data_IF_801324852686
#
_entry.id   IF_801324852686
#
_cell.length_a   1.000
_cell.length_b   1.000
_cell.length_c   1.000
_cell.angle_alpha   90.00
_cell.angle_beta   90.00
_cell.angle_gamma   90.00
#
_symmetry.space_group_name_H-M   'P 1'
#
loop_
_entity.id
_entity.type
_entity.pdbx_description
1 polymer ?
#
# COMPACT_ATOMS: atom_id res chain seq x y z
N UNK A 1 26.67 5.61 29.52
CA UNK A 1 26.07 4.45 29.26
C UNK A 1 25.99 3.81 27.89
N UNK A 2 26.62 3.17 27.12
CA UNK A 2 25.87 2.91 25.47
C UNK A 2 24.59 1.82 25.74
N UNK A 3 23.75 2.21 25.32
CA UNK A 3 22.29 1.59 25.30
C UNK A 3 23.15 -0.17 24.57
N UNK A 4 22.12 -1.02 24.54
CA UNK A 4 22.39 -2.81 24.33
C UNK A 4 21.46 -2.59 22.95
N UNK A 5 21.49 -1.86 21.75
CA UNK A 5 20.72 -1.60 21.07
C UNK A 5 21.73 -1.63 20.02
N UNK A 6 21.41 -1.98 18.73
CA UNK A 6 22.00 -2.54 17.22
C UNK A 6 21.82 -0.84 16.71
N UNK A 7 23.48 -0.60 16.19
CA UNK A 7 23.36 0.89 15.53
C UNK A 7 22.71 1.17 14.49
N UNK A 8 22.06 0.16 13.48
CA UNK A 8 21.23 0.59 12.58
C UNK A 8 19.65 1.08 13.36
N UNK A 9 19.33 0.93 14.39
CA UNK A 9 17.84 0.72 15.32
C UNK A 9 18.53 2.04 15.87
N UNK A 10 19.32 2.07 16.21
CA UNK A 10 19.87 4.05 16.65
C UNK A 10 20.43 4.74 15.67
N UNK A 11 20.32 5.03 14.77
CA UNK A 11 20.67 5.49 13.14
C UNK A 11 19.10 5.80 12.75
N UNK A 12 18.33 4.98 12.47
CA UNK A 12 17.38 5.47 11.71
C UNK A 12 16.04 6.36 12.36
N UNK A 13 15.97 6.83 12.10
CA UNK A 13 14.47 8.01 12.37
C UNK A 13 13.05 7.30 12.82
N UNK A 14 12.36 8.11 13.20
CA UNK A 14 11.23 7.56 13.77
C UNK A 14 10.18 7.45 12.31
N UNK A 15 9.00 6.86 12.55
CA UNK A 15 8.27 7.09 11.44
C UNK A 15 7.72 8.56 10.96
N UNK A 16 8.11 9.06 9.99
CA UNK A 16 8.08 10.63 9.78
C UNK A 16 5.96 10.86 9.39
N UNK A 17 5.58 10.60 10.89
CA UNK A 17 3.87 10.73 10.87
C UNK A 17 3.89 11.61 12.24
N UNK A 18 3.07 13.35 12.03
CA UNK A 18 2.25 13.74 13.08
C UNK A 18 1.26 14.21 12.43
N UNK A 19 0.08 13.50 13.57
CA UNK A 19 -0.92 13.74 13.52
C UNK A 19 -1.15 15.15 13.28
N UNK A 20 -2.47 15.83 12.51
CA UNK A 20 -3.21 16.84 12.31
C UNK A 20 -4.68 16.85 12.46
N UNK A 21 -5.22 17.34 13.46
CA UNK A 21 -6.73 16.75 13.36
C UNK A 21 -7.37 18.31 12.22
N UNK A 22 -8.27 18.04 11.19
CA UNK A 22 -8.92 18.86 10.87
C UNK A 22 -10.11 18.80 10.42
N UNK A 23 -11.70 19.10 10.02
CA UNK A 23 -12.69 18.76 9.74
C UNK A 23 -12.95 17.25 8.84
N UNK A 24 -11.94 17.90 7.42
CA UNK A 24 -11.54 17.02 6.31
C UNK A 24 -10.49 16.59 6.61
N UNK A 25 -10.71 15.14 6.12
CA UNK A 25 -9.29 14.58 6.33
C UNK A 25 -8.85 13.95 5.06
N UNK A 26 -7.99 14.17 4.22
CA UNK A 26 -7.85 13.57 2.66
C UNK A 26 -6.16 13.35 2.55
N UNK A 27 -5.66 13.11 3.65
CA UNK A 27 -4.06 12.97 3.89
C UNK A 27 -3.68 11.32 3.82
N UNK A 28 -4.35 10.47 4.21
CA UNK A 28 -3.31 9.02 4.50
C UNK A 28 -4.41 8.21 3.38
N UNK A 29 -4.75 8.76 2.49
CA UNK A 29 -5.67 7.64 1.85
C UNK A 29 -6.16 6.50 2.54
N UNK A 30 -7.12 6.79 3.02
CA UNK A 30 -8.16 6.17 3.47
C UNK A 30 -9.89 6.19 3.04
N UNK A 31 -10.60 5.22 3.13
CA UNK A 31 -11.99 5.04 2.32
C UNK A 31 -12.82 6.28 2.94
N UNK A 32 -13.35 6.56 2.13
CA UNK A 32 -14.36 7.93 2.14
C UNK A 32 -15.61 7.62 3.22
N UNK A 33 -15.65 6.36 3.22
CA UNK A 33 -16.74 5.94 4.00
C UNK A 33 -16.44 4.74 5.03
N UNK A 34 -17.00 4.47 6.38
CA UNK A 34 -16.90 3.38 7.40
C UNK A 34 -17.38 1.94 6.63
N UNK A 35 -17.14 1.29 7.22
CA UNK A 35 -17.50 -0.24 7.38
C UNK A 35 -19.37 0.19 7.57
N UNK A 36 -20.08 -0.62 6.31
CA UNK A 36 -21.39 -0.52 6.43
C UNK A 36 -22.45 -1.10 8.28
N UNK A 37 -23.23 -0.55 8.59
CA UNK A 37 -23.57 -0.68 10.34
C UNK A 37 -24.02 -2.18 10.09
N UNK A 38 -24.82 -2.30 9.35
CA UNK A 38 -25.45 -3.51 9.19
C UNK A 38 -23.99 -5.11 9.13
N UNK A 39 -23.14 -4.84 8.48
CA UNK A 39 -21.90 -5.54 8.24
C UNK A 39 -21.02 -5.29 9.33
N UNK A 40 -21.02 -4.07 10.45
CA UNK A 40 -20.92 -4.10 11.89
C UNK A 40 -21.49 -4.78 12.36
N UNK A 41 -22.89 -4.57 12.74
CA UNK A 41 -23.45 -5.55 13.69
C UNK A 41 -23.30 -7.21 13.06
N UNK A 42 -23.35 -7.34 12.41
CA UNK A 42 -23.22 -9.09 11.77
C UNK A 42 -21.80 -9.89 12.33
N UNK A 43 -21.19 -8.60 12.00
CA UNK A 43 -19.50 -8.87 12.51
C UNK A 43 -19.57 -9.33 14.49
N UNK A 44 -20.51 -7.83 15.14
CA UNK A 44 -20.42 -7.94 16.40
C UNK A 44 -21.15 -9.38 16.84
N UNK A 45 -22.34 -9.81 16.55
CA UNK A 45 -22.90 -10.91 16.63
C UNK A 45 -22.25 -11.93 16.62
N UNK A 46 -21.46 -12.11 15.54
CA UNK A 46 -20.80 -13.44 15.46
C UNK A 46 -19.88 -13.25 16.13
N UNK A 47 -18.60 -12.61 16.84
CA UNK A 47 -17.86 -12.46 17.97
C UNK A 47 -18.90 -12.82 19.07
N UNK A 48 -19.82 -12.43 19.33
CA UNK A 48 -20.49 -12.96 20.55
C UNK A 48 -20.64 -14.31 21.10
N UNK A 49 -20.44 -15.33 19.83
CA UNK A 49 -20.91 -16.35 19.75
C UNK A 49 -19.60 -17.36 19.98
N UNK A 50 -18.65 -16.60 19.80
CA UNK A 50 -16.58 -16.83 19.84
C UNK A 50 -16.14 -16.87 21.35
N UNK A 51 -15.76 -17.97 21.89
CA UNK A 51 -14.64 -18.05 22.85
C UNK A 51 -13.45 -17.00 23.00
N UNK A 52 -13.82 -15.98 23.72
CA UNK A 52 -12.61 -14.83 23.89
C UNK A 52 -11.46 -15.32 24.39
N UNK A 53 -11.43 -16.59 25.51
CA UNK A 53 -10.27 -16.24 25.88
C UNK A 53 -9.53 -17.54 25.29
N UNK A 54 -9.51 -17.79 24.08
CA UNK A 54 -9.23 -19.33 23.40
C UNK A 54 -8.39 -18.24 22.23
N UNK A 55 -7.31 -19.00 21.90
CA UNK A 55 -6.11 -18.93 21.16
C UNK A 55 -7.02 -18.60 19.63
N UNK A 56 -6.76 -17.94 18.46
CA UNK A 56 -7.12 -18.06 16.64
C UNK A 56 -7.12 -19.43 16.36
N UNK A 57 -6.94 -19.14 15.34
CA UNK A 57 -6.13 -20.52 13.96
C UNK A 57 -5.02 -19.99 14.28
N UNK A 58 -4.09 -20.85 14.14
CA UNK A 58 -2.23 -20.51 13.94
C UNK A 58 -2.08 -19.76 13.17
N UNK A 59 -2.49 -19.81 11.71
CA UNK A 59 -2.11 -18.92 10.45
C UNK A 59 -2.99 -18.39 10.17
N UNK A 60 -3.59 -17.91 10.69
CA UNK A 60 -5.69 -17.68 10.44
C UNK A 60 -6.23 -18.30 9.08
N UNK A 61 -6.27 -19.92 9.12
CA UNK A 61 -6.43 -20.67 7.79
C UNK A 61 -8.36 -20.45 7.34
N UNK A 62 -8.66 -20.26 8.45
CA UNK A 62 -10.30 -19.93 7.41
C UNK A 62 -10.65 -18.91 6.52
N UNK A 63 -9.30 -17.37 7.52
CA UNK A 63 -9.10 -16.75 6.57
C UNK A 63 -8.74 -16.38 5.41
N UNK A 64 -7.37 -17.44 5.46
CA UNK A 64 -6.58 -17.42 4.08
C UNK A 64 -7.48 -18.06 3.14
N UNK A 65 -8.03 -19.02 3.52
CA UNK A 65 -9.35 -19.64 2.73
C UNK A 65 -10.27 -18.78 1.40
N UNK A 66 -11.00 -18.17 2.71
CA UNK A 66 -11.94 -17.20 2.37
C UNK A 66 -11.44 -16.06 1.35
N UNK A 67 -10.11 -15.56 1.44
CA UNK A 67 -9.26 -14.31 0.50
C UNK A 67 -8.88 -15.15 -0.75
N UNK A 68 -8.34 -16.66 -0.45
CA UNK A 68 -8.24 -17.21 -1.41
C UNK A 68 -9.49 -18.10 -2.45
N UNK A 69 -10.44 -17.68 -1.83
CA UNK A 69 -11.53 -17.87 -2.76
C UNK A 69 -11.82 -16.58 -3.42
N UNK A 70 -12.02 -16.00 -2.74
CA UNK A 70 -12.14 -14.26 -3.24
C UNK A 70 -11.38 -13.89 -4.55
N UNK A 71 -9.90 -13.97 -3.86
CA UNK A 71 -8.98 -13.83 -5.18
C UNK A 71 -8.46 -14.56 -6.38
N UNK A 72 -9.25 -15.92 -6.52
CA UNK A 72 -9.32 -17.25 -7.21
C UNK A 72 -7.50 -17.63 -7.20
N UNK A 73 -6.96 -18.00 -5.68
CA UNK A 73 -5.84 -18.28 -5.63
C UNK A 73 -5.70 -19.39 -4.46
N UNK A 74 -4.75 -20.00 -4.58
CA UNK A 74 -4.81 -21.35 -3.26
C UNK A 74 -4.59 -20.48 -1.86
N UNK A 75 -5.39 -21.25 -1.11
CA UNK A 75 -5.06 -20.62 0.33
C UNK A 75 -3.35 -21.21 0.67
N UNK A 76 -2.83 -22.42 0.48
CA UNK A 76 -1.66 -22.50 1.13
C UNK A 76 -0.33 -21.51 0.63
N UNK A 77 -1.36 -20.35 -0.58
CA UNK A 77 -0.67 -19.61 -1.29
C UNK A 77 -0.85 -18.22 -0.44
N UNK A 78 -1.75 -18.37 0.33
CA UNK A 78 -2.30 -16.74 0.69
C UNK A 78 -1.54 -16.69 2.67
N UNK A 79 -0.91 -15.39 2.78
CA UNK A 79 -0.59 -15.57 4.33
C UNK A 79 -1.08 -14.09 4.50
N UNK A 80 -1.91 -14.08 5.93
CA UNK A 80 -2.37 -13.17 6.48
C UNK A 80 -1.51 -12.75 7.88
N UNK A 81 -1.71 -11.38 8.21
CA UNK A 81 -0.92 -10.43 8.49
C UNK A 81 -2.08 -9.34 9.16
N UNK A 82 -1.38 -8.93 10.44
CA UNK A 82 -1.84 -7.68 11.01
C UNK A 82 -1.25 -6.34 10.53
N UNK A 83 -1.60 -6.19 8.78
CA UNK A 83 -1.68 -5.38 8.11
C UNK A 83 -0.88 -5.82 7.04
N UNK A 84 -0.65 -5.24 5.78
CA UNK A 84 0.52 -5.46 4.49
C UNK A 84 2.09 -4.97 5.13
N UNK A 85 1.90 -3.55 6.22
CA UNK A 85 3.44 -3.07 7.10
C UNK A 85 4.23 -4.58 7.42
N UNK A 86 3.53 -5.51 8.19
CA UNK A 86 4.00 -6.84 8.47
C UNK A 86 4.93 -7.64 7.40
N UNK A 87 4.02 -7.63 6.58
CA UNK A 87 4.88 -8.11 5.66
C UNK A 87 5.74 -7.87 4.85
N UNK A 88 6.13 -6.53 4.60
CA UNK A 88 7.73 -5.66 4.09
C UNK A 88 8.65 -6.20 5.22
N UNK A 89 8.84 -5.68 6.21
CA UNK A 89 9.56 -6.12 7.06
C UNK A 89 10.09 -8.20 6.98
N UNK A 90 8.82 -8.64 7.20
CA UNK A 90 9.17 -10.73 7.09
C UNK A 90 9.54 -10.91 5.60
N UNK A 91 9.83 -9.92 4.64
CA UNK A 91 9.56 -10.23 3.45
C UNK A 91 11.29 -9.94 3.00
N UNK A 92 11.82 -8.84 4.02
CA UNK A 92 13.59 -8.64 4.00
C UNK A 92 14.12 -9.64 4.80
N UNK A 93 13.03 -9.77 5.85
CA UNK A 93 13.33 -11.36 6.58
C UNK A 93 14.23 -12.62 5.54
N UNK A 94 12.98 -12.65 4.67
CA UNK A 94 13.16 -13.77 4.82
C UNK A 94 13.88 -14.11 3.03
N UNK A 95 14.13 -12.56 2.03
CA UNK A 95 15.03 -12.65 1.19
C UNK A 95 16.00 -12.05 1.07
N UNK A 96 16.21 -10.97 1.82
CA UNK A 96 17.42 -9.94 1.96
C UNK A 96 18.20 -9.24 3.37
N UNK A 97 17.77 -10.82 4.45
CA UNK A 97 18.64 -10.13 5.73
C UNK A 97 20.33 -10.29 5.63
N UNK A 98 20.71 -9.09 5.70
CA UNK A 98 22.43 -8.97 5.34
C UNK A 98 21.84 -8.64 4.07
N UNK A 99 21.17 -9.04 2.44
CA UNK A 99 21.26 -8.81 1.60
C UNK A 99 21.03 -7.54 0.66
N UNK A 100 20.03 -7.34 -0.02
CA UNK A 100 19.92 -6.03 -0.95
C UNK A 100 18.38 -6.22 -0.62
N UNK A 101 18.22 -4.95 -0.78
CA UNK A 101 16.72 -4.09 -1.13
C UNK A 101 16.47 -3.47 -1.91
N UNK A 102 16.27 -3.78 -3.28
CA UNK A 102 16.06 -2.31 -4.44
C UNK A 102 14.46 -1.88 -4.79
N UNK A 103 13.93 -0.39 -4.56
CA UNK A 103 13.11 0.14 -5.12
C UNK A 103 13.42 0.83 -5.78
N UNK A 104 12.19 1.96 -6.44
CA UNK A 104 11.92 3.12 -6.71
C UNK A 104 12.00 4.09 -5.74
N UNK A 105 12.16 5.60 -6.13
CA UNK A 105 12.38 6.69 -5.22
C UNK A 105 11.98 7.74 -5.80
N UNK A 106 10.90 8.55 -5.14
CA UNK A 106 10.32 8.50 -4.05
C UNK A 106 9.09 7.59 -3.70
N UNK A 107 8.78 6.65 -2.80
CA UNK A 107 7.89 5.63 -2.30
C UNK A 107 7.22 5.38 -1.57
N UNK A 108 6.69 4.69 -0.86
CA UNK A 108 6.24 3.97 0.67
C UNK A 108 7.24 3.92 1.33
N UNK A 109 7.67 5.13 2.62
CA UNK A 109 8.81 4.68 3.13
C UNK A 109 9.16 4.17 3.94
N UNK A 110 8.21 2.52 4.72
CA UNK A 110 8.45 1.63 5.22
C UNK A 110 10.10 0.65 4.42
N UNK A 111 9.17 0.80 2.84
CA UNK A 111 10.61 -0.02 2.51
C UNK A 111 12.05 0.10 2.59
N UNK A 112 12.16 1.74 2.58
CA UNK A 112 13.64 1.83 3.03
C UNK A 112 13.88 1.98 4.73
N UNK A 113 12.55 2.39 5.26
CA UNK A 113 13.09 2.03 6.37
C UNK A 113 13.21 0.72 7.59
N UNK A 114 12.31 0.27 6.95
CA UNK A 114 12.75 -1.41 7.12
C UNK A 114 14.31 -2.74 6.90
N UNK A 115 14.33 -1.96 5.49
CA UNK A 115 15.68 -2.19 5.09
C UNK A 115 16.93 -1.74 5.85
N UNK A 116 16.73 -0.62 6.48
CA UNK A 116 17.85 0.04 7.40
C UNK A 116 17.60 -0.77 8.26
N UNK A 117 16.59 -0.70 9.02
CA UNK A 117 16.24 -1.64 10.52
C UNK A 117 16.78 -2.70 10.16
N UNK A 118 16.67 -3.67 9.26
CA UNK A 118 17.26 -5.07 9.20
C UNK A 118 18.41 -5.19 8.42
N UNK A 119 19.24 -3.94 8.04
CA UNK A 119 20.45 -3.84 7.57
C UNK A 119 21.09 -4.38 6.54
N UNK A 120 19.43 -4.55 5.51
CA UNK A 120 19.89 -4.58 4.22
C UNK A 120 20.65 -3.48 3.40
N UNK A 121 21.28 -3.65 2.52
CA UNK A 121 21.80 -2.93 1.74
C UNK A 121 20.64 -2.15 1.05
N UNK A 122 20.22 -1.02 0.74
CA UNK A 122 19.19 0.04 0.05
C UNK A 122 19.36 0.33 -1.11
N UNK A 123 19.02 0.15 -2.58
CA UNK A 123 19.46 0.79 -3.52
C UNK A 123 18.16 1.15 -4.16
N UNK A 124 18.00 2.62 -4.50
CA UNK A 124 16.78 3.00 -4.73
C UNK A 124 16.36 4.05 -6.13
N UNK A 125 16.14 4.09 -6.92
CA UNK A 125 15.98 3.88 -7.99
C UNK A 125 15.21 5.42 -8.52
N UNK A 126 14.96 6.79 -8.92
CA UNK A 126 14.63 7.63 -9.46
C UNK A 126 13.80 7.55 -10.21
N UNK A 127 12.86 8.40 -9.77
CA UNK A 127 11.58 8.11 -11.01
C UNK A 127 11.89 8.69 -12.33
N UNK A 128 11.78 9.00 -12.79
CA UNK A 128 11.55 10.01 -14.54
C UNK A 128 10.81 11.16 -13.79
N UNK A 129 11.28 12.56 -14.79
CA UNK A 129 10.91 13.50 -14.38
C UNK A 129 9.10 13.27 -14.44
N UNK A 130 8.29 12.82 -15.36
CA UNK A 130 7.16 12.94 -15.37
C UNK A 130 6.61 11.77 -14.21
N UNK A 131 7.15 11.51 -13.48
CA UNK A 131 6.89 10.69 -12.33
C UNK A 131 6.64 8.99 -13.01
N UNK A 132 6.69 8.93 -13.72
CA UNK A 132 6.74 7.58 -14.49
C UNK A 132 8.12 6.68 -13.64
N UNK A 133 7.95 5.32 -14.08
CA UNK A 133 9.09 4.14 -13.63
C UNK A 133 9.94 4.05 -14.70
N UNK A 134 11.35 4.32 -14.25
CA UNK A 134 12.61 3.95 -15.39
C UNK A 134 12.84 2.66 -14.81
N UNK A 135 12.33 1.49 -15.77
CA UNK A 135 11.81 0.25 -15.75
C UNK A 135 13.71 -0.45 -16.20
N UNK A 136 14.24 0.05 -17.24
CA UNK A 136 15.42 0.07 -17.42
C UNK A 136 16.30 0.17 -16.43
N UNK A 137 16.69 1.16 -15.85
CA UNK A 137 17.77 1.46 -15.07
C UNK A 137 16.91 0.74 -13.26
N UNK A 138 15.99 0.05 -13.02
CA UNK A 138 15.41 -0.75 -12.05
C UNK A 138 16.13 -1.74 -12.62
N UNK A 139 15.83 -2.65 -13.00
CA UNK A 139 16.38 -3.68 -13.78
C UNK A 139 18.17 -3.61 -13.76
N UNK A 140 18.81 -2.65 -14.57
CA UNK A 140 20.40 -2.42 -14.29
C UNK A 140 20.64 -2.44 -13.11
N UNK A 141 20.02 -1.79 -11.83
CA UNK A 141 20.03 -1.83 -10.61
C UNK A 141 20.00 -2.96 -9.57
N UNK A 142 19.45 -4.28 -10.17
CA UNK A 142 19.52 -5.74 -9.84
C UNK A 142 21.10 -5.86 -9.57
N UNK A 143 21.55 -5.73 -11.14
CA UNK A 143 23.66 -6.28 -11.15
C UNK A 143 23.29 -7.55 -11.59
N UNK A 144 24.53 -8.08 -11.71
CA UNK A 144 24.65 -9.88 -11.59
C UNK A 144 24.38 -10.58 -10.62
N UNK A 145 23.91 -11.31 -10.93
CA UNK A 145 23.37 -12.63 -9.18
C UNK A 145 25.08 -12.90 -8.88
N UNK A 146 25.25 -12.54 -7.56
CA UNK A 146 25.97 -12.96 -6.97
C UNK A 146 26.62 -14.49 -6.23
N UNK A 147 26.48 -15.66 -6.86
CA UNK A 147 26.23 -16.83 -5.89
C UNK A 147 24.87 -17.70 -6.31
N UNK A 148 24.87 -18.85 -5.57
CA UNK A 148 23.65 -19.67 -5.51
C UNK A 148 22.65 -19.40 -4.15
N UNK A 149 22.64 -18.31 -3.72
CA UNK A 149 21.93 -17.51 -2.79
C UNK A 149 20.70 -16.98 -3.54
N UNK A 150 19.82 -16.26 -2.37
CA UNK A 150 18.85 -15.19 -2.64
C UNK A 150 19.43 -13.90 -3.11
N UNK A 151 19.02 -13.23 -4.18
CA UNK A 151 19.97 -11.79 -4.05
C UNK A 151 19.41 -10.48 -3.43
N UNK A 152 18.26 -10.56 -2.90
CA UNK A 152 17.67 -10.13 -2.25
C UNK A 152 15.79 -9.53 -2.39
N UNK A 153 15.86 -8.20 -2.37
CA UNK A 153 14.29 -8.16 -2.18
C UNK A 153 14.15 -7.00 -3.27
N UNK A 154 12.99 -6.83 -4.01
CA UNK A 154 12.39 -5.88 -4.85
C UNK A 154 11.50 -5.77 -4.67
N UNK A 155 11.18 -4.39 -3.83
CA UNK A 155 9.72 -3.48 -3.66
C UNK A 155 9.32 -2.50 -4.61
N UNK A 156 7.65 -3.00 -5.43
CA UNK A 156 7.77 -2.12 -6.62
C UNK A 156 5.97 -1.75 -6.35
N UNK A 157 5.76 -0.94 -6.18
CA UNK A 157 3.89 -0.21 -5.86
C UNK A 157 3.19 -0.51 -7.29
N UNK A 158 2.01 -1.12 -7.28
CA UNK A 158 1.26 -0.84 -8.51
C UNK A 158 -0.37 -0.79 -8.37
N UNK A 159 -1.07 0.03 -8.16
CA UNK A 159 -0.40 1.57 -8.49
C UNK A 159 0.67 2.04 -7.82
N UNK A 160 1.92 2.79 -7.78
CA UNK A 160 2.50 3.79 -7.59
C UNK A 160 2.24 4.70 -5.92
N UNK A 161 2.54 4.66 -4.90
CA UNK A 161 2.35 5.74 -4.73
C UNK A 161 3.84 6.07 -4.07
N UNK A 162 3.72 7.50 -4.12
CA UNK A 162 2.92 8.50 -4.17
C UNK A 162 1.96 8.96 -5.56
N UNK A 163 2.77 8.42 -6.40
CA UNK A 163 2.25 9.41 -7.85
C UNK A 163 0.86 9.09 -8.18
N UNK A 164 0.66 7.56 -8.35
CA UNK A 164 -0.83 7.30 -8.13
C UNK A 164 -0.49 6.52 -9.90
N UNK A 165 0.61 6.70 -10.35
CA UNK A 165 1.23 6.08 -12.19
C UNK A 165 1.41 4.49 -12.09
N UNK A 166 0.52 3.86 -12.79
CA UNK A 166 0.31 2.57 -12.95
C UNK A 166 1.75 1.84 -14.04
N UNK A 167 2.48 1.05 -13.40
CA UNK A 167 2.96 0.06 -14.44
C UNK A 167 2.23 -0.61 -15.18
N UNK A 168 2.96 -1.22 -16.26
CA UNK A 168 2.24 -1.83 -16.97
C UNK A 168 2.70 -3.57 -17.26
N UNK A 169 1.33 -4.23 -16.86
CA UNK A 169 1.51 -5.33 -17.51
C UNK A 169 3.33 -6.03 -18.05
N UNK A 170 3.39 -5.87 -19.18
CA UNK A 170 4.52 -6.13 -19.48
C UNK A 170 5.51 -5.60 -19.17
N UNK A 171 6.01 -4.41 -18.44
CA UNK A 171 6.88 -3.80 -18.10
C UNK A 171 7.44 -4.94 -16.30
N UNK A 172 6.16 -5.09 -15.67
CA UNK A 172 6.26 -6.07 -14.48
C UNK A 172 6.58 -7.62 -15.21
N UNK A 173 6.57 -8.36 -16.62
CA UNK A 173 6.56 -9.60 -16.78
C UNK A 173 8.08 -8.94 -17.23
N UNK A 174 8.81 -7.66 -17.98
CA UNK A 174 10.20 -7.68 -18.19
C UNK A 174 11.19 -7.79 -16.83
N UNK A 175 10.12 -7.14 -15.61
CA UNK A 175 11.02 -7.46 -14.58
C UNK A 175 11.53 -8.66 -13.94
N UNK A 176 10.02 -9.27 -13.93
CA UNK A 176 10.32 -10.49 -13.30
C UNK A 176 10.94 -11.77 -13.97
N UNK A 177 11.22 -11.95 -15.28
CA UNK A 177 11.98 -12.30 -16.34
C UNK A 177 13.41 -11.69 -15.83
N UNK A 178 13.97 -10.74 -15.24
CA UNK A 178 15.46 -10.04 -15.31
C UNK A 178 15.64 -10.71 -13.89
N UNK A 179 14.80 -10.95 -13.06
CA UNK A 179 14.86 -11.24 -11.36
C UNK A 179 14.77 -12.21 -11.26
N UNK A 180 15.10 -13.39 -11.52
CA UNK A 180 14.84 -14.96 -11.04
C UNK A 180 15.37 -15.31 -9.47
N UNK A 181 16.61 -14.78 -9.24
CA UNK A 181 17.27 -14.73 -7.87
C UNK A 181 16.72 -14.11 -6.87
N UNK A 182 15.63 -13.01 -7.05
CA UNK A 182 14.95 -11.89 -6.22
C UNK A 182 13.19 -12.22 -6.25
N UNK A 183 13.32 -11.77 -4.40
CA UNK A 183 11.76 -11.69 -4.47
C UNK A 183 11.63 -10.67 -5.23
N UNK A 184 10.31 -10.79 -6.09
CA UNK A 184 9.78 -9.68 -6.89
C UNK A 184 8.48 -9.12 -5.58
N UNK A 185 8.59 -8.39 -4.73
CA UNK A 185 6.78 -7.59 -4.33
C UNK A 185 6.48 -6.82 -5.06
N UNK A 186 5.04 -7.34 -5.54
CA UNK A 186 4.33 -5.98 -6.09
C UNK A 186 3.25 -5.60 -5.00
N UNK A 187 3.69 -4.06 -4.83
CA UNK A 187 2.68 -3.92 -3.19
C UNK A 187 1.34 -3.29 -3.96
N UNK A 188 0.33 -4.31 -4.40
CA UNK A 188 -1.35 -4.21 -4.58
C UNK A 188 -1.91 -3.22 -3.61
N UNK A 189 -1.53 -2.58 -3.15
CA UNK A 189 -2.51 -1.93 -1.67
C UNK A 189 -3.71 -1.29 -2.35
N UNK A 190 -3.62 -0.95 -4.01
CA UNK A 190 -4.29 -0.10 -4.20
C UNK A 190 -5.26 -0.65 -5.62
N UNK A 191 -4.74 -2.13 -5.43
CA UNK A 191 -5.13 -2.42 -6.96
C UNK A 191 -7.22 -3.12 -7.61
N UNK A 192 -7.04 -2.35 -6.19
CA UNK A 192 -9.29 -2.05 -6.82
C UNK A 192 -9.21 -0.97 -7.40
N UNK A 193 -8.21 -0.20 -7.90
CA UNK A 193 -8.51 1.26 -7.89
C UNK A 193 -8.20 1.12 -9.57
N UNK A 194 -7.62 0.16 -9.98
CA UNK A 194 -7.23 -0.44 -11.51
C UNK A 194 -8.05 -1.36 -12.23
N UNK A 195 -7.74 -1.38 -13.55
CA UNK A 195 -8.58 -2.12 -14.45
C UNK A 195 -7.70 -3.76 -14.77
N UNK A 196 -6.51 -3.92 -13.78
CA UNK A 196 -5.93 -5.20 -13.97
C UNK A 196 -5.17 -5.08 -12.94
N UNK A 197 -4.87 -6.08 -12.38
CA UNK A 197 -3.57 -7.13 -11.67
C UNK A 197 -2.70 -7.81 -11.75
N UNK A 198 -1.78 -7.87 -10.85
CA UNK A 198 -0.52 -8.91 -11.58
C UNK A 198 -0.82 -10.27 -10.94
N UNK A 199 -1.82 -11.25 -10.79
CA UNK A 199 -2.09 -12.60 -10.24
C UNK A 199 -1.55 -13.27 -11.78
N UNK A 200 -1.95 -13.03 -12.54
CA UNK A 200 -1.51 -13.87 -13.35
C UNK A 200 0.25 -13.68 -13.48
N UNK A 201 0.84 -13.01 -13.24
CA UNK A 201 2.24 -13.04 -13.45
C UNK A 201 2.95 -13.89 -12.60
N UNK A 202 2.16 -13.54 -11.20
CA UNK A 202 2.56 -14.24 -10.10
C UNK A 202 2.06 -15.78 -10.35
N UNK A 203 1.58 -16.24 -10.80
CA UNK A 203 1.04 -17.88 -11.29
C UNK A 203 2.08 -17.60 -12.28
N UNK A 204 2.86 -17.15 -13.65
CA UNK A 204 3.97 -17.30 -14.24
C UNK A 204 5.42 -17.76 -13.65
N UNK A 205 5.81 -16.76 -12.49
CA UNK A 205 6.53 -16.47 -11.84
C UNK A 205 6.58 -16.84 -10.29
N UNK A 206 7.28 -18.09 -9.62
CA UNK A 206 7.00 -18.78 -8.33
C UNK A 206 7.85 -17.64 -7.40
N UNK A 207 8.65 -16.68 -7.72
CA UNK A 207 9.69 -15.48 -7.24
C UNK A 207 8.33 -14.48 -6.83
N UNK A 208 7.20 -13.97 -7.56
CA UNK A 208 6.48 -12.74 -7.25
C UNK A 208 5.44 -13.07 -6.07
N UNK A 209 5.65 -11.77 -5.77
CA UNK A 209 4.72 -11.71 -4.60
C UNK A 209 3.81 -10.91 -4.44
N UNK A 210 2.65 -10.89 -4.53
CA UNK A 210 1.64 -9.65 -4.19
C UNK A 210 1.17 -9.51 -2.86
N UNK A 211 1.68 -8.35 -2.50
CA UNK A 211 0.70 -7.33 -1.25
C UNK A 211 -0.54 -6.96 -1.60
N UNK A 212 -1.44 -7.14 -0.74
CA UNK A 212 -3.08 -6.49 -0.39
C UNK A 212 -3.25 -6.07 0.90
N UNK A 213 -4.17 -5.39 0.53
CA UNK A 213 -4.71 -4.76 2.15
C UNK A 213 -6.55 -4.80 1.67
N UNK A 214 -6.71 -4.73 3.43
CA UNK A 214 -8.27 -4.51 3.83
C UNK A 214 -8.28 -2.97 4.35
N UNK A 215 -7.15 -2.33 4.14
CA UNK A 215 -6.99 -0.70 4.93
C UNK A 215 -7.76 0.59 3.63
N UNK A 216 -7.60 0.49 2.16
CA UNK A 216 -8.04 0.92 1.36
C UNK A 216 -9.57 0.52 0.53
N UNK A 217 -9.85 -0.11 -0.38
CA UNK A 217 -10.77 0.02 -0.52
C UNK A 217 -12.10 -0.63 0.29
N UNK A 218 -11.74 -1.54 0.95
CA UNK A 218 -12.98 -2.20 2.00
C UNK A 218 -13.12 -1.22 3.08
N UNK A 219 -12.23 -0.21 3.44
CA UNK A 219 -12.44 0.60 4.19
C UNK A 219 -12.08 -0.01 5.97
N UNK A 220 -11.38 -0.98 6.30
CA UNK A 220 -10.80 -1.40 6.93
C UNK A 220 -9.34 -1.26 7.68
N UNK A 221 -9.42 0.04 7.36
CA UNK A 221 -7.79 0.20 8.16
C UNK A 221 -7.67 0.49 9.73
N UNK A 222 -8.73 0.67 10.36
CA UNK A 222 -8.21 0.83 11.53
C UNK A 222 -8.46 -0.73 12.38
N UNK A 223 -8.91 -1.88 11.59
CA UNK A 223 -8.53 -3.43 12.00
C UNK A 223 -7.38 -4.06 11.72
N UNK A 224 -6.58 -3.71 10.68
CA UNK A 224 -5.33 -3.70 10.20
C UNK A 224 -5.47 -5.17 10.29
N UNK A 225 -5.60 -5.53 8.97
CA UNK A 225 -5.35 -6.45 8.34
C UNK A 225 -4.78 -6.26 6.36
N UNK A 226 -4.31 -7.13 6.50
CA UNK A 226 -3.35 -7.46 5.10
C UNK A 226 -3.23 -8.88 5.18
N UNK A 227 -2.24 -9.09 3.42
CA UNK A 227 -2.05 -10.30 3.19
C UNK A 227 -1.11 -10.07 1.89
N UNK A 228 -0.54 -11.80 1.81
CA UNK A 228 0.70 -11.63 0.66
C UNK A 228 -0.33 -13.02 -0.40
N UNK A 229 -0.10 -12.75 -1.57
CA UNK A 229 -0.42 -14.19 -2.29
C UNK A 229 0.89 -14.26 -3.24
N UNK A 230 1.60 -15.52 -3.24
CA UNK A 230 2.46 -15.91 -3.35
C UNK A 230 2.69 -17.66 -3.84
N UNK A 231 3.86 -18.07 -4.61
CA UNK A 231 3.67 -19.43 -4.76
C UNK A 231 3.71 -20.10 -3.31
N UNK A 232 3.15 -21.39 -3.24
CA UNK A 232 2.84 -22.40 -2.12
C UNK A 232 4.77 -22.67 -1.31
N UNK A 233 5.67 -22.32 -2.26
CA UNK A 233 6.63 -22.18 -2.09
C UNK A 233 7.39 -21.01 -1.45
N UNK A 234 7.52 -20.02 -1.27
CA UNK A 234 7.49 -19.04 -0.92
C UNK A 234 6.72 -19.22 0.25
N UNK A 235 5.24 -19.09 0.28
CA UNK A 235 4.42 -18.82 1.16
C UNK A 235 4.15 -19.51 2.58
N UNK A 236 4.92 -21.02 2.14
CA UNK A 236 5.31 -21.84 3.39
C UNK A 236 6.13 -21.21 4.11
N UNK A 237 7.38 -20.62 3.35
CA UNK A 237 8.68 -20.42 4.16
C UNK A 237 8.09 -18.64 4.70
N UNK A 238 7.33 -17.69 4.14
CA UNK A 238 7.07 -16.31 5.27
C UNK A 238 6.29 -17.21 6.23
N UNK A 239 5.30 -17.84 6.26
CA UNK A 239 4.38 -18.21 7.79
C UNK A 239 5.43 -18.27 8.80
N UNK A 240 6.52 -19.30 8.38
CA UNK A 240 7.52 -19.21 9.54
C UNK A 240 7.86 -18.21 10.10
N UNK A 241 8.12 -16.78 10.07
CA UNK A 241 8.51 -15.86 9.85
C UNK A 241 7.55 -14.94 10.44
N UNK A 242 6.01 -15.59 10.54
CA UNK A 242 4.59 -14.61 11.21
C UNK A 242 4.47 -15.08 12.28
N UNK A 243 4.20 -14.09 13.15
CA UNK A 243 4.28 -14.12 14.88
C UNK A 243 2.69 -15.17 14.72
N UNK A 244 2.75 -16.56 15.19
CA UNK A 244 1.48 -17.74 15.22
C UNK A 244 0.46 -16.94 16.18
N UNK A 245 -0.48 -17.29 15.71
CA UNK A 245 -2.20 -16.55 16.28
C UNK A 245 -1.62 -15.35 15.85
N UNK A 246 -1.39 -14.24 15.17
CA UNK A 246 -0.77 -13.00 15.05
C UNK A 246 -2.09 -12.42 14.80
N UNK A 247 -3.33 -13.11 14.02
CA UNK A 247 -4.81 -12.50 13.57
C UNK A 247 -5.68 -12.39 14.91
N UNK A 248 -6.44 -11.45 15.20
CA UNK A 248 -7.17 -11.63 16.23
C UNK A 248 -8.62 -12.00 15.66
N UNK A 249 -9.54 -12.71 16.54
CA UNK A 249 -11.14 -12.93 16.33
C UNK A 249 -11.89 -11.94 15.98
N UNK A 250 -11.60 -10.70 16.23
CA UNK A 250 -12.31 -9.29 15.43
C UNK A 250 -12.18 -8.96 14.07
N UNK A 251 -10.30 -9.26 14.22
CA UNK A 251 -10.12 -9.03 12.78
C UNK A 251 -10.33 -10.17 11.60
N UNK A 252 -10.52 -11.19 12.21
CA UNK A 252 -11.10 -12.71 11.40
C UNK A 252 -12.47 -12.64 10.67
N UNK A 253 -13.54 -12.37 11.88
CA UNK A 253 -14.52 -12.13 11.71
C UNK A 253 -15.09 -10.54 11.01
N UNK A 254 -14.48 -9.62 11.04
CA UNK A 254 -14.66 -8.12 9.98
C UNK A 254 -13.88 -9.09 8.96
N UNK A 255 -13.26 -9.58 8.43
CA UNK A 255 -12.25 -9.93 7.11
C UNK A 255 -13.31 -10.40 6.71
N UNK A 256 -14.35 -11.77 7.00
CA UNK A 256 -14.94 -12.97 6.88
C UNK A 256 -16.51 -12.01 6.21
N UNK A 257 -16.79 -11.32 7.29
CA UNK A 257 -18.35 -10.74 6.93
C UNK A 257 -17.98 -9.76 5.55
N UNK A 258 -16.90 -8.75 5.68
CA UNK A 258 -16.62 -8.28 4.13
C UNK A 258 -16.39 -9.08 2.93
N UNK A 259 -15.64 -9.75 3.21
CA UNK A 259 -15.35 -10.99 1.94
C UNK A 259 -16.81 -11.54 1.32
N UNK A 260 -17.58 -12.09 2.31
CA UNK A 260 -19.08 -12.43 1.75
C UNK A 260 -19.95 -11.63 1.15
N UNK A 261 -19.52 -9.59 1.70
CA UNK A 261 -20.33 -8.87 1.00
C UNK A 261 -19.85 -8.12 -0.03
N UNK A 262 -19.06 -8.15 -0.84
CA UNK A 262 -18.30 -7.74 -1.77
C UNK A 262 -18.93 -6.66 -2.32
N UNK A 263 -20.01 -6.64 -2.11
CA UNK A 263 -21.08 -5.49 -2.85
C UNK A 263 -20.28 -4.17 -2.66
N UNK A 264 -20.68 -3.91 -1.38
CA UNK A 264 -20.23 -2.58 -1.05
C UNK A 264 -18.73 -2.12 -1.50
N UNK A 265 -17.69 -2.63 -1.32
CA UNK A 265 -16.68 -2.27 -1.99
C UNK A 265 -16.99 -1.94 -3.36
N UNK A 266 -17.32 -2.76 -4.34
CA UNK A 266 -17.77 -2.48 -5.73
C UNK A 266 -18.50 -1.26 -6.24
N UNK A 267 -19.27 -0.95 -5.19
CA UNK A 267 -19.88 0.28 -5.32
C UNK A 267 -19.22 1.52 -4.40
N UNK A 268 -18.37 1.25 -3.53
CA UNK A 268 -17.16 2.21 -3.25
C UNK A 268 -16.16 2.93 -4.34
N UNK A 269 -15.74 1.61 -4.50
CA UNK A 269 -14.41 1.61 -5.95
C UNK A 269 -15.23 2.37 -7.18
N UNK A 270 -16.26 1.99 -7.26
CA UNK A 270 -17.05 2.92 -8.72
C UNK A 270 -16.76 4.54 -8.38
N UNK A 271 -17.64 5.41 -6.58
CA UNK A 271 -17.82 6.04 -6.53
C UNK A 271 -16.65 6.90 -6.03
N UNK A 272 -15.40 5.82 -6.02
CA UNK A 272 -13.94 6.74 -5.92
C UNK A 272 -13.73 7.17 -7.17
N UNK A 273 -13.72 6.21 -7.95
CA UNK A 273 -13.26 6.44 -9.63
C UNK A 273 -13.67 7.92 -10.02
N UNK A 274 -15.43 7.67 -9.85
CA UNK A 274 -16.27 8.52 -10.42
C UNK A 274 -15.47 10.25 -9.95
N UNK A 275 -15.50 10.19 -8.57
CA UNK A 275 -14.93 11.14 -7.98
C UNK A 275 -13.68 11.30 -8.20
N UNK A 276 -12.41 11.03 -8.70
CA UNK A 276 -11.12 11.35 -8.58
C UNK A 276 -11.15 12.13 -10.37
N UNK A 277 -12.10 11.21 -11.11
CA UNK A 277 -12.03 11.87 -12.51
C UNK A 277 -12.83 12.97 -12.22
N UNK A 278 -13.72 13.49 -11.63
CA UNK A 278 -14.41 14.92 -11.34
C UNK A 278 -13.40 15.53 -10.55
N UNK A 279 -12.50 15.61 -9.60
CA UNK A 279 -11.16 16.08 -9.19
C UNK A 279 -10.29 16.69 -9.84
N UNK A 280 -9.67 15.45 -10.72
CA UNK A 280 -8.66 15.44 -12.06
C UNK A 280 -9.02 16.40 -13.06
N UNK A 281 -10.10 16.31 -13.24
CA UNK A 281 -11.31 17.62 -14.47
C UNK A 281 -11.32 18.98 -13.51
N UNK A 282 -11.21 18.96 -12.50
CA UNK A 282 -11.59 20.54 -12.14
C UNK A 282 -10.33 20.78 -11.74
N UNK A 283 -9.23 20.04 -11.28
CA UNK A 283 -8.29 20.69 -11.29
C UNK A 283 -7.18 20.92 -12.48
N UNK A 284 -7.88 20.84 -13.68
CA UNK A 284 -6.82 20.46 -14.68
C UNK A 284 -7.59 22.78 -14.86
N UNK A 285 -8.46 22.87 -15.06
CA UNK A 285 -8.82 23.96 -14.90
C UNK A 285 -8.26 25.01 -13.81
N UNK A 286 -7.37 24.94 -13.14
CA UNK A 286 -6.80 25.20 -11.96
C UNK A 286 -5.32 26.41 -12.91
N UNK A 287 -5.66 27.79 -12.08
CA UNK A 287 -4.47 28.39 -12.85
C UNK A 287 -3.21 28.11 -12.63
N UNK A 288 -2.92 27.48 -11.97
CA UNK A 288 -1.80 27.08 -11.39
C UNK A 288 -1.23 25.92 -10.76
N UNK A 289 -2.15 25.10 -10.27
CA UNK A 289 -2.42 23.63 -9.90
C UNK A 289 -2.20 22.61 -10.97
N UNK A 290 -1.76 21.62 -11.11
CA UNK A 290 -1.49 20.51 -12.09
C UNK A 290 -1.23 19.29 -11.38
N UNK A 291 -2.65 18.67 -11.65
CA UNK A 291 -2.99 17.24 -11.41
C UNK A 291 -1.66 15.97 -12.25
N UNK A 292 -1.68 14.77 -11.60
CA UNK A 292 -1.33 14.36 -12.50
C UNK A 292 -2.51 12.83 -12.68
N UNK A 293 -2.19 12.10 -13.35
CA UNK A 293 -2.79 10.82 -13.80
C UNK A 293 -2.84 10.11 -12.53
N UNK A 294 -3.61 9.56 -11.79
CA UNK A 294 -3.67 8.43 -11.12
C UNK A 294 -4.89 7.33 -11.00
N UNK A 295 -3.83 6.00 -10.68
CA UNK A 295 -4.80 4.66 -10.85
C UNK A 295 -5.39 4.02 -9.02
N UNK A 296 -5.13 5.08 -8.68
CA UNK A 296 -4.96 4.94 -7.07
C UNK A 296 -6.52 6.09 -6.87
N UNK A 297 -6.84 5.99 -5.27
CA UNK A 297 -7.56 7.07 -4.47
C UNK A 297 -7.48 8.06 -4.15
N UNK A 298 -6.41 8.32 -4.71
CA UNK A 298 -5.65 10.06 -4.75
C UNK A 298 -5.17 10.52 -5.56
N UNK A 299 -4.72 11.52 -5.81
CA UNK A 299 -3.99 12.53 -6.70
C UNK A 299 -2.95 13.18 -6.70
N UNK A 300 -1.87 12.93 -7.28
CA UNK A 300 -1.17 13.90 -6.94
C UNK A 300 -0.92 15.57 -7.77
N UNK A 301 -0.83 16.06 -6.95
CA UNK A 301 -0.90 17.62 -7.97
C UNK A 301 0.13 18.61 -7.30
N UNK A 302 1.06 18.90 -8.61
CA UNK A 302 1.92 19.85 -7.94
C UNK A 302 1.41 21.66 -8.20
N UNK A 303 1.75 22.45 -7.16
CA UNK A 303 1.43 23.73 -7.05
C UNK A 303 2.59 24.43 -7.34
N UNK A 304 2.50 25.50 -7.40
CA UNK A 304 3.90 26.22 -7.09
C UNK A 304 4.97 26.37 -6.21
N UNK A 305 3.99 26.46 -4.70
CA UNK A 305 4.55 26.53 -3.45
C UNK A 305 3.43 25.52 -2.62
N UNK A 306 4.00 23.95 -2.10
CA UNK A 306 3.33 23.12 -1.99
C UNK A 306 3.29 23.82 0.04
N UNK A 307 4.48 23.88 0.39
CA UNK A 307 3.76 24.67 1.93
C UNK A 307 2.73 25.73 1.70
N UNK A 308 2.78 27.00 1.02
CA UNK A 308 2.00 27.69 1.30
C UNK A 308 0.47 27.21 0.86
N UNK A 309 0.14 26.23 -0.26
CA UNK A 309 -0.81 25.18 -0.51
C UNK A 309 -1.36 24.32 0.61
N UNK A 310 -0.71 24.16 1.00
CA UNK A 310 -0.94 23.52 2.06
C UNK A 310 -1.64 24.29 3.51
N UNK A 311 -0.84 25.22 4.09
CA UNK A 311 -1.41 26.30 4.87
C UNK A 311 -2.83 26.78 4.51
N UNK A 312 -2.98 26.97 3.21
CA UNK A 312 -4.01 27.72 2.39
C UNK A 312 -5.54 26.81 2.94
N UNK A 313 -5.02 25.45 2.25
CA UNK A 313 -6.23 24.19 2.32
C UNK A 313 -6.57 24.16 4.25
N UNK A 314 -5.46 23.99 5.11
CA UNK A 314 -5.52 23.89 6.36
C UNK A 314 -5.98 24.72 6.90
N UNK A 315 -5.65 26.11 6.46
CA UNK A 315 -6.59 27.29 7.20
C UNK A 315 -7.84 27.47 6.93
N UNK A 316 -8.65 26.02 5.58
CA UNK A 316 -10.22 26.13 5.26
C UNK A 316 -10.66 25.05 6.06
N UNK A 317 -9.50 24.26 6.97
CA UNK A 317 -10.03 23.47 7.41
C UNK A 317 -10.24 21.74 6.65
N UNK A 318 -9.11 21.33 5.78
CA UNK A 318 -9.22 20.59 4.63
C UNK A 318 -7.32 20.07 4.71
N UNK A 319 -7.29 18.86 5.39
CA UNK A 319 -6.06 18.35 5.68
C UNK A 319 -5.67 17.43 4.36
N UNK A 320 -4.41 17.79 3.82
CA UNK A 320 -3.94 17.41 2.20
C UNK A 320 -2.22 16.26 3.03
N UNK A 321 -1.45 15.67 1.94
CA UNK A 321 -0.50 15.26 2.95
C UNK A 321 0.73 16.19 1.52
N UNK A 322 1.57 16.87 2.24
CA UNK A 322 2.60 16.77 1.56
C UNK A 322 3.87 16.07 1.11
N UNK A 323 4.28 16.27 -0.32
CA UNK A 323 5.32 15.38 -0.46
C UNK A 323 6.06 15.90 -1.18
N UNK A 324 6.32 17.17 -1.30
CA UNK A 324 7.59 18.38 -1.46
C UNK A 324 8.86 17.99 -0.86
N UNK A 325 9.29 17.27 0.14
CA UNK A 325 10.56 16.51 0.33
C UNK A 325 10.85 15.50 0.24
N UNK A 326 10.11 14.65 -0.56
CA UNK A 326 10.57 13.85 -1.41
C UNK A 326 11.23 13.76 -2.76
N UNK A 327 12.40 13.31 -2.98
CA UNK A 327 13.21 13.10 -4.49
C UNK A 327 11.64 13.72 -5.48
N UNK A 328 12.48 14.50 -6.67
CA UNK A 328 11.42 14.46 -7.65
C UNK A 328 9.98 15.14 -7.31
N UNK A 329 9.61 15.63 -6.22
CA UNK A 329 8.33 15.87 -6.02
C UNK A 329 8.22 17.33 -5.10
N UNK A 330 8.94 17.68 -5.95
CA UNK A 330 9.39 19.32 -5.35
C UNK A 330 7.85 20.42 -6.04
N UNK A 331 7.18 20.75 -4.75
CA UNK A 331 5.91 21.59 -5.19
C UNK A 331 4.31 20.47 -4.93
N UNK A 332 4.84 19.45 -4.89
CA UNK A 332 3.72 18.13 -4.77
C UNK A 332 2.51 18.11 -3.60
N UNK A 333 1.27 18.34 -3.09
CA UNK A 333 0.58 17.41 -2.52
C UNK A 333 -0.21 16.39 -2.92
N UNK A 334 -0.17 15.55 -1.96
CA UNK A 334 -1.38 14.59 -2.34
C UNK A 334 -2.34 14.77 -1.76
N UNK A 335 -3.71 14.21 -2.39
CA UNK A 335 -4.49 14.53 -2.18
C UNK A 335 -5.89 12.99 -2.15
N UNK A 336 -5.62 12.83 -0.92
CA UNK A 336 -7.07 11.31 -1.18
C UNK A 336 -8.54 11.96 -1.84
N UNK A 337 -9.08 10.88 -2.60
CA UNK A 337 -10.30 10.75 -2.83
C UNK A 337 -11.58 10.76 -1.66
N UNK A 338 -12.39 11.78 -1.05
CA UNK A 338 -12.99 11.82 0.35
C UNK A 338 -14.70 11.65 -0.48
N UNK A 339 -15.35 12.18 0.33
CA UNK A 339 -16.88 12.08 0.36
C UNK A 339 -17.46 13.36 -1.33
N UNK A 340 -17.84 13.35 -1.93
CA UNK A 340 -18.88 14.45 -2.70
C UNK A 340 -18.49 16.03 -1.68
N UNK A 341 -19.31 16.12 -0.44
CA UNK A 341 -18.92 17.16 0.46
C UNK A 341 -17.39 17.81 0.72
N UNK A 342 -16.89 16.42 0.82
CA UNK A 342 -15.14 16.76 1.05
C UNK A 342 -14.40 17.38 0.17
N UNK A 343 -14.37 16.36 -1.08
CA UNK A 343 -13.96 17.12 -2.72
C UNK A 343 -14.17 18.34 -2.81
N UNK A 344 -15.52 18.84 -2.75
CA UNK A 344 -16.03 20.17 -2.92
C UNK A 344 -15.52 20.79 -2.07
N UNK A 345 -15.31 20.76 -0.70
CA UNK A 345 -14.56 22.03 0.45
C UNK A 345 -13.23 21.99 0.24
N UNK A 346 -12.60 20.92 -0.60
CA UNK A 346 -11.18 20.81 -0.86
C UNK A 346 -11.18 21.72 -2.62
N UNK A 347 -11.89 21.56 -3.28
CA UNK A 347 -12.08 22.71 -4.44
C UNK A 347 -12.14 24.25 -3.69
N UNK A 348 -12.94 24.23 -2.91
CA UNK A 348 -13.19 25.65 -2.59
C UNK A 348 -12.30 26.04 -1.98
N UNK A 349 -11.67 25.66 -1.16
CA UNK A 349 -9.94 25.91 -0.38
C UNK A 349 -9.16 25.94 -1.55
N UNK A 350 -9.17 25.37 -2.62
CA UNK A 350 -7.92 25.37 -3.83
C UNK A 350 -8.34 26.81 -4.27
N UNK A 351 -9.28 27.14 -4.16
CA UNK A 351 -9.80 28.42 -5.18
C UNK A 351 -10.85 28.14 -6.71
N UNK A 352 -11.31 26.91 -6.72
CA UNK A 352 -12.69 26.33 -7.56
C UNK A 352 -13.37 26.38 -7.24
N UNK A 353 -14.56 26.86 -7.97
CA UNK A 353 -15.71 26.38 -7.99
C UNK A 353 -16.00 24.94 -7.36
N UNK A 354 -16.64 24.44 -6.26
CA UNK A 354 -16.49 23.02 -5.79
C UNK A 354 -17.97 22.43 -6.43
#
# INVERSE_FOLDING_TARGET
>A
MTLPIRPAVLASPDYPFVPVNAPVKLDQNESFADFPEALKDLALQRMRALPWHRYTDLNAEALSEAIAAHDGWSASGTVVTTGSNVLIALLIQLGALGGRVVTVAPNFALYALDAKLLGAALTEVPLNADASLDMDALIAALGPGTGDGPHGVIYLPRPHAPTGSLCELDELERLAAASPGWLLVVDEAYHHFTPTDARELARRHPHVVLLRTFSKAWGLAGLRLGYALASNGVARQLRKLVPPFGVSVLQTVCALVALEQPGYVQARVAATLSERERLFSALQRHPSWRPLPSHANFLLVRTPDAAAAHAQLLAHGVLVRRQDSLPGLQGCLRVTVGTVAENNAFLRAAGLAG
#
